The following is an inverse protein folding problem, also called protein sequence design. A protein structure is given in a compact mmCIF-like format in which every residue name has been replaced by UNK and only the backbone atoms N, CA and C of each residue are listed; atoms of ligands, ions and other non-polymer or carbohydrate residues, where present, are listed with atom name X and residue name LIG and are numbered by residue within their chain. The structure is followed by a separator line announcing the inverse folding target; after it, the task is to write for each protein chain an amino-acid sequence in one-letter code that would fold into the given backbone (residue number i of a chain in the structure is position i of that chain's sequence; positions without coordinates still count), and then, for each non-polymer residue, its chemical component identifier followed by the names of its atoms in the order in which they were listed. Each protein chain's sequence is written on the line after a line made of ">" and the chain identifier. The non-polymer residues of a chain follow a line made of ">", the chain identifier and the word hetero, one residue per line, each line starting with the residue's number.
data_IF_441694631832
#
_entry.id   IF_441694631832
#
_cell.length_a   1.000
_cell.length_b   1.000
_cell.length_c   1.000
_cell.angle_alpha   90.00
_cell.angle_beta   90.00
_cell.angle_gamma   90.00
#
_symmetry.space_group_name_H-M   'P 1'
#
loop_
_entity.id
_entity.type
_entity.pdbx_description
1 polymer ?
#
# COMPACT_ATOMS: atom_id res chain seq x y z
N UNK A 1 15.00 5.42 -32.52
CA UNK A 1 14.72 3.89 -31.69
C UNK A 1 14.55 4.11 -30.47
N UNK A 2 13.27 3.00 -30.03
CA UNK A 2 12.42 2.84 -28.91
C UNK A 2 12.53 3.31 -27.50
N UNK A 3 12.42 4.30 -26.72
CA UNK A 3 12.15 4.35 -24.90
C UNK A 3 11.53 3.26 -24.67
N UNK A 4 12.06 2.20 -23.95
CA UNK A 4 12.06 1.00 -23.57
C UNK A 4 10.57 1.44 -22.41
N UNK A 5 9.70 1.44 -22.22
CA UNK A 5 8.62 2.14 -21.03
C UNK A 5 8.76 1.26 -20.33
N UNK A 6 9.12 1.77 -18.70
CA UNK A 6 9.53 0.23 -17.71
C UNK A 6 8.17 0.30 -17.51
N UNK A 7 7.56 -0.71 -17.71
CA UNK A 7 6.67 -1.64 -17.39
C UNK A 7 6.02 -1.56 -15.59
N UNK A 8 6.34 -0.21 -15.37
CA UNK A 8 5.66 -0.21 -13.83
C UNK A 8 4.21 -0.84 -14.13
N UNK A 9 4.24 -1.86 -13.20
CA UNK A 9 2.83 -2.19 -13.22
C UNK A 9 2.32 -1.03 -12.07
N UNK A 10 1.61 -0.02 -12.70
CA UNK A 10 0.81 0.41 -12.05
C UNK A 10 -0.68 0.08 -11.93
N UNK A 11 -0.71 -0.42 -10.79
CA UNK A 11 -1.89 -1.05 -10.12
C UNK A 11 -2.69 0.01 -10.40
N UNK A 12 -3.97 -0.10 -11.08
CA UNK A 12 -4.63 1.08 -10.91
C UNK A 12 -5.72 1.17 -9.48
N UNK A 13 -5.16 1.89 -8.88
CA UNK A 13 -5.60 2.66 -7.22
C UNK A 13 -7.29 3.15 -7.50
N UNK A 14 -7.64 3.88 -8.41
CA UNK A 14 -8.87 4.36 -8.72
C UNK A 14 -9.92 3.77 -8.24
N UNK A 15 -10.12 2.50 -8.18
CA UNK A 15 -11.44 1.78 -7.96
C UNK A 15 -11.36 1.84 -6.46
N UNK A 16 -10.53 1.96 -5.45
CA UNK A 16 -9.94 2.35 -4.16
C UNK A 16 -10.49 3.48 -3.29
N UNK A 17 -10.89 4.63 -4.47
CA UNK A 17 -10.72 6.19 -3.63
C UNK A 17 -11.51 6.19 -2.67
N UNK A 18 -10.85 6.98 -1.93
CA UNK A 18 -11.55 7.11 -0.49
C UNK A 18 -11.55 5.75 0.37
N UNK A 19 -10.97 4.84 0.14
CA UNK A 19 -10.64 3.32 1.10
C UNK A 19 -9.46 3.40 1.95
N UNK A 20 -9.05 2.91 2.85
CA UNK A 20 -7.76 2.60 3.10
C UNK A 20 -7.36 1.16 2.66
N UNK A 21 -6.01 1.16 2.05
CA UNK A 21 -5.48 -0.10 1.20
C UNK A 21 -4.24 -0.45 2.07
N UNK A 22 -4.10 -1.84 2.04
CA UNK A 22 -2.61 -2.05 2.69
C UNK A 22 -2.48 -2.94 1.33
N UNK A 23 -0.62 -2.19 1.12
CA UNK A 23 0.31 -2.59 0.04
C UNK A 23 0.83 -3.76 0.60
N UNK A 24 1.08 -4.84 -0.03
CA UNK A 24 2.83 -5.64 0.05
C UNK A 24 3.52 -4.77 -0.98
N UNK A 25 4.77 -4.57 -1.20
CA UNK A 25 6.08 -4.47 -2.16
C UNK A 25 6.85 -5.55 -2.40
N UNK A 26 7.08 -5.67 -3.61
CA UNK A 26 8.31 -6.46 -4.23
C UNK A 26 8.74 -6.09 -5.00
N UNK A 27 10.30 -5.74 -4.25
CA UNK A 27 11.59 -5.31 -5.67
C UNK A 27 11.17 -3.92 -6.50
N UNK A 28 10.15 -4.27 -7.10
CA UNK A 28 9.92 -3.24 -8.03
C UNK A 28 8.21 -2.96 -8.73
N UNK A 29 7.62 -4.02 -7.49
CA UNK A 29 6.17 -3.75 -7.87
C UNK A 29 5.11 -3.37 -6.27
N UNK A 30 4.13 -3.31 -6.53
CA UNK A 30 3.29 -3.34 -4.93
C UNK A 30 1.94 -4.33 -5.56
N UNK A 31 1.03 -4.99 -4.62
CA UNK A 31 0.10 -5.30 -4.52
C UNK A 31 -1.26 -4.92 -3.35
N UNK A 32 -1.75 -4.58 -3.75
CA UNK A 32 -2.88 -4.85 -3.00
C UNK A 32 -3.49 -5.74 -1.85
N UNK A 33 -3.10 -6.07 -0.72
CA UNK A 33 -3.08 -6.77 -0.40
C UNK A 33 -4.64 -7.27 0.91
N UNK A 34 -5.16 -5.81 0.77
CA UNK A 34 -6.32 -5.54 1.58
C UNK A 34 -7.46 -4.19 1.38
N UNK A 35 -8.06 -4.00 1.51
CA UNK A 35 -9.18 -2.55 1.58
C UNK A 35 -9.98 -2.38 2.12
N UNK A 36 -10.64 -1.14 2.86
CA UNK A 36 -11.81 -1.17 3.44
C UNK A 36 -11.98 0.24 3.59
N UNK A 37 -12.89 0.68 4.18
CA UNK A 37 -13.78 2.32 4.49
C UNK A 37 -12.77 2.55 5.73
N UNK A 38 -12.43 2.13 7.04
CA UNK A 38 -11.69 2.44 8.15
C UNK A 38 -10.77 1.72 7.79
N UNK A 39 -9.38 2.62 8.78
CA UNK A 39 -7.91 1.70 9.18
C UNK A 39 -8.23 0.37 9.70
N UNK A 40 -9.51 0.32 10.54
CA UNK A 40 -9.77 -1.16 11.64
C UNK A 40 -9.90 -2.05 10.87
N UNK A 41 -10.54 -2.04 9.55
CA UNK A 41 -10.85 -2.92 8.66
C UNK A 41 -9.25 -3.76 7.99
N UNK A 42 -8.36 -2.88 7.47
CA UNK A 42 -7.21 -3.87 6.95
C UNK A 42 -6.30 -4.09 8.50
N UNK A 43 -6.54 -3.59 9.78
CA UNK A 43 -5.43 -3.44 10.88
C UNK A 43 -4.70 -4.70 11.33
N UNK A 44 -5.70 -5.64 10.78
CA UNK A 44 -5.39 -7.11 11.08
C UNK A 44 -4.13 -7.54 10.00
N UNK A 45 -3.62 -6.65 8.23
CA UNK A 45 -3.17 -7.22 7.45
C UNK A 45 -1.61 -6.46 7.81
N UNK A 46 -1.85 -5.14 8.69
CA UNK A 46 -0.35 -4.11 8.93
C UNK A 46 -0.30 -4.01 10.71
N UNK A 47 -0.43 -4.73 11.30
CA UNK A 47 -0.60 -4.94 12.32
C UNK A 47 -0.05 -6.16 12.73
N UNK A 48 1.20 -6.49 13.55
CA UNK A 48 2.29 -7.63 13.99
C UNK A 48 2.89 -7.35 15.45
N UNK A 49 2.49 -8.40 16.16
CA UNK A 49 3.32 -8.70 17.18
C UNK A 49 4.64 -7.53 17.19
N UNK A 50 5.36 -7.25 18.30
CA UNK A 50 6.80 -6.19 18.60
C UNK A 50 8.03 -7.33 18.17
N UNK A 51 7.50 -8.65 18.45
CA UNK A 51 8.91 -9.34 18.22
C UNK A 51 8.53 -10.43 16.78
N UNK A 52 7.61 -9.97 16.10
CA UNK A 52 7.32 -10.51 15.00
C UNK A 52 8.53 -10.59 13.89
N UNK A 53 8.98 -11.68 13.50
CA UNK A 53 9.62 -11.83 12.23
C UNK A 53 10.29 -11.36 11.22
N UNK A 54 8.54 -11.17 10.83
CA UNK A 54 8.57 -10.17 9.56
C UNK A 54 8.85 -8.61 9.98
N UNK A 55 8.76 -7.75 11.31
CA UNK A 55 9.63 -6.73 11.59
C UNK A 55 10.98 -6.89 11.12
N UNK A 56 11.98 -8.15 11.14
CA UNK A 56 13.31 -8.09 10.59
C UNK A 56 13.47 -7.93 8.97
N UNK A 57 12.57 -7.52 8.61
CA UNK A 57 12.96 -7.76 6.84
C UNK A 57 11.30 -6.72 6.25
N UNK A 58 12.35 -5.82 5.76
CA UNK A 58 12.01 -4.88 4.92
C UNK A 58 10.38 -5.21 3.98
N UNK A 59 9.89 -4.35 3.88
CA UNK A 59 8.69 -4.93 2.91
C UNK A 59 7.45 -6.52 2.96
N UNK A 60 8.19 -7.06 4.88
CA UNK A 60 6.81 -8.17 4.82
C UNK A 60 5.82 -7.94 5.32
N UNK A 61 5.84 -6.81 6.35
CA UNK A 61 4.59 -6.02 6.79
C UNK A 61 4.28 -4.85 5.92
N UNK A 62 2.81 -5.45 5.17
CA UNK A 62 2.33 -4.63 4.24
C UNK A 62 1.59 -3.48 5.38
N UNK A 63 1.80 -2.35 3.91
CA UNK A 63 1.98 -0.45 3.98
C UNK A 63 0.77 -0.26 4.16
N UNK A 64 -0.06 0.43 5.12
CA UNK A 64 -1.03 0.99 4.45
C UNK A 64 -0.92 2.69 4.35
N UNK A 65 -2.14 2.98 3.43
CA UNK A 65 -2.72 4.51 3.25
C UNK A 65 -4.09 4.60 2.95
N UNK A 66 -4.64 5.75 3.11
CA UNK A 66 -5.70 6.11 2.60
C UNK A 66 -5.50 6.88 1.33
N UNK A 67 -6.56 6.13 0.00
CA UNK A 67 -6.82 6.56 -0.85
C UNK A 67 -7.44 7.82 -1.01
N UNK A 68 -7.35 8.81 -1.75
CA UNK A 68 -7.61 9.92 -1.64
C UNK A 68 -9.84 9.45 -2.49
N UNK A 69 -10.75 10.55 -2.10
CA UNK A 69 -11.66 10.43 -2.62
C UNK A 69 -11.43 10.87 -4.52
N UNK A 70 -12.23 10.95 -5.30
CA UNK A 70 -11.36 11.52 -6.42
C UNK A 70 -11.96 13.60 -6.15
N UNK A 71 -12.31 13.88 -5.02
CA UNK A 71 -12.30 15.14 -4.60
C UNK A 71 -11.13 15.33 -3.38
N UNK A 72 -10.65 14.67 -3.09
CA UNK A 72 -9.26 14.98 -1.38
C UNK A 72 -8.56 14.73 -2.84
N UNK A 73 -7.28 16.35 -2.55
CA UNK A 73 -5.92 16.49 -3.61
C UNK A 73 -4.87 15.11 -3.51
N UNK A 74 -3.41 15.65 -3.75
CA UNK A 74 -2.78 14.66 -3.76
C UNK A 74 -2.07 14.14 -2.18
N UNK A 75 -1.59 13.39 -1.82
CA UNK A 75 -1.06 12.35 -0.48
C UNK A 75 0.21 12.38 -0.37
N UNK A 76 0.22 12.26 0.86
CA UNK A 76 1.84 12.13 1.88
C UNK A 76 1.38 10.49 2.15
N UNK A 77 2.59 9.78 1.95
CA UNK A 77 3.21 8.42 2.40
C UNK A 77 3.54 8.48 3.93
N UNK A 78 2.96 8.03 4.80
CA UNK A 78 3.33 7.91 6.44
C UNK A 78 4.16 6.49 5.98
N UNK A 79 5.43 6.30 6.21
CA UNK A 79 6.12 5.11 6.62
C UNK A 79 7.01 5.56 8.20
N UNK A 80 6.81 4.46 8.79
CA UNK A 80 7.15 4.59 9.85
C UNK A 80 8.41 3.71 9.61
N UNK A 81 9.76 4.29 10.26
CA UNK A 81 11.27 3.64 10.59
C UNK A 81 11.09 2.51 11.57
#
# INVERSE_FOLDING_TARGET
>A
MKKKDSQKNKQDLSKYAGQWVAIQTFKNNYRVVGSGARLKDISHLITVPVDDPRLSIPGRVPAAFKVPAKEEGELFVLSLK
#
